data_IF_777819928679
#
_entry.id   IF_777819928679
#
_cell.length_a   1.000
_cell.length_b   1.000
_cell.length_c   1.000
_cell.angle_alpha   90.00
_cell.angle_beta   90.00
_cell.angle_gamma   90.00
#
_symmetry.space_group_name_H-M   'P 1'
#
loop_
_entity.id
_entity.type
_entity.pdbx_description
1 polymer ?
#
# COMPACT_ATOMS: atom_id res chain seq x y z
N UNK A 1 -8.34 -22.25 -7.77
CA UNK A 1 -8.32 -21.86 -6.84
C UNK A 1 -6.80 -21.12 -6.02
N UNK A 2 -6.14 -19.99 -6.08
CA UNK A 2 -5.31 -20.27 -5.42
C UNK A 2 -4.90 -19.21 -4.40
N UNK A 3 -4.60 -19.17 -3.20
CA UNK A 3 -4.27 -18.20 -2.42
C UNK A 3 -3.31 -18.30 -1.34
N UNK A 4 -2.83 -17.19 -0.67
CA UNK A 4 -2.08 -16.35 -0.59
C UNK A 4 -0.98 -17.78 0.76
N UNK A 5 0.21 -17.71 0.63
CA UNK A 5 0.93 -18.47 1.62
C UNK A 5 0.93 -17.82 3.05
N UNK A 6 0.12 -16.78 3.08
CA UNK A 6 0.28 -16.06 4.81
C UNK A 6 -1.21 -16.73 4.97
N UNK A 7 -2.04 -17.26 3.86
CA UNK A 7 -3.80 -17.15 4.48
C UNK A 7 -4.02 -18.20 5.36
N UNK A 8 -4.75 -17.46 5.97
CA UNK A 8 -4.99 -18.54 7.54
C UNK A 8 -5.98 -19.60 7.56
N UNK A 9 -6.49 -19.90 5.92
CA UNK A 9 -6.48 -21.75 5.84
C UNK A 9 -5.73 -22.63 5.61
N UNK A 10 -4.93 -21.94 5.13
CA UNK A 10 -3.55 -22.90 4.99
C UNK A 10 -3.64 -24.47 5.32
N UNK A 11 -3.05 -24.03 7.07
CA UNK A 11 -3.34 -25.12 7.88
C UNK A 11 -4.47 -26.50 7.64
N UNK A 12 -5.42 -25.71 7.51
CA UNK A 12 -6.81 -26.02 7.46
C UNK A 12 -7.39 -26.74 6.03
N UNK A 13 -6.41 -26.34 4.75
CA UNK A 13 -6.82 -26.51 3.52
C UNK A 13 -5.62 -28.13 3.19
N UNK A 14 -4.58 -27.91 3.64
CA UNK A 14 -3.27 -28.90 3.71
C UNK A 14 -3.62 -30.33 4.35
N UNK A 15 -3.25 -31.25 3.19
CA UNK A 15 -3.59 -32.83 3.71
C UNK A 15 -2.53 -33.00 4.13
N UNK A 16 -2.08 -34.07 5.16
CA UNK A 16 -1.00 -34.46 6.07
C UNK A 16 0.02 -35.21 4.78
N UNK A 17 -0.71 -35.52 3.82
CA UNK A 17 0.27 -36.37 2.16
C UNK A 17 1.30 -34.54 2.18
N UNK A 18 0.66 -33.53 2.01
CA UNK A 18 1.46 -32.16 1.52
C UNK A 18 1.97 -31.13 2.41
N UNK A 19 1.48 -31.57 3.89
CA UNK A 19 2.31 -30.86 4.93
C UNK A 19 3.64 -30.32 4.86
N UNK A 20 4.43 -30.78 4.36
CA UNK A 20 5.85 -30.77 3.79
C UNK A 20 5.90 -30.03 3.18
N UNK A 21 6.11 -30.07 2.02
CA UNK A 21 5.91 -29.17 1.07
C UNK A 21 4.97 -28.28 1.13
N UNK A 22 4.35 -27.92 1.38
CA UNK A 22 3.55 -26.34 1.57
C UNK A 22 4.07 -25.90 2.85
N UNK A 23 4.35 -26.53 4.13
CA UNK A 23 5.40 -25.48 5.06
C UNK A 23 6.54 -24.96 4.52
N UNK A 24 7.58 -25.82 3.35
CA UNK A 24 8.45 -25.82 2.78
C UNK A 24 8.52 -24.71 1.79
N UNK A 25 7.37 -24.23 0.98
CA UNK A 25 6.96 -23.20 -0.32
C UNK A 25 6.43 -22.01 0.64
N UNK A 26 5.82 -21.96 1.79
CA UNK A 26 5.62 -20.75 2.97
C UNK A 26 6.52 -20.39 3.29
N UNK A 27 7.92 -20.90 3.73
CA UNK A 27 8.91 -21.05 4.47
C UNK A 27 9.71 -19.34 3.52
N UNK A 28 9.90 -20.32 2.34
CA UNK A 28 10.09 -19.57 1.09
C UNK A 28 9.58 -18.63 0.56
N UNK A 29 8.46 -18.39 0.47
CA UNK A 29 7.49 -17.20 -0.03
C UNK A 29 7.66 -15.75 1.21
N UNK A 30 7.92 -16.15 2.56
CA UNK A 30 7.95 -15.16 3.40
C UNK A 30 9.01 -14.48 2.98
N UNK A 31 10.46 -15.13 3.02
CA UNK A 31 11.86 -14.73 2.69
C UNK A 31 11.45 -13.58 1.27
N UNK A 32 10.62 -13.40 0.81
CA UNK A 32 10.24 -12.76 -0.50
C UNK A 32 9.58 -11.25 -0.21
N UNK A 33 9.69 -10.38 -0.28
CA UNK A 33 8.69 -8.88 -0.36
C UNK A 33 7.78 -9.19 -1.21
N UNK A 34 6.60 -8.65 -1.16
CA UNK A 34 5.53 -8.12 -2.03
C UNK A 34 5.89 -7.56 -3.31
N UNK A 35 6.77 -6.84 -3.69
CA UNK A 35 7.26 -6.21 -4.46
C UNK A 35 8.47 -7.75 -5.09
N UNK A 36 9.14 -8.47 -5.13
CA UNK A 36 10.11 -9.72 -5.48
C UNK A 36 9.06 -10.93 -6.05
N UNK A 37 7.44 -10.70 -5.52
CA UNK A 37 6.78 -11.60 -5.60
C UNK A 37 5.64 -10.88 -6.85
N UNK A 38 5.55 -9.97 -6.80
CA UNK A 38 4.56 -8.96 -7.94
C UNK A 38 5.82 -8.65 -9.65
N UNK A 39 6.86 -8.84 -9.16
CA UNK A 39 7.93 -8.67 -10.33
C UNK A 39 7.71 -10.13 -11.44
N UNK A 40 7.07 -10.28 -12.20
CA UNK A 40 7.15 -10.57 -13.80
C UNK A 40 8.43 -11.72 -13.66
N UNK A 41 8.17 -12.88 -12.74
CA UNK A 41 9.05 -14.37 -13.05
C UNK A 41 8.48 -14.45 -13.87
N UNK A 42 9.77 -15.38 -14.70
CA UNK A 42 9.70 -16.28 -15.93
C UNK A 42 9.24 -17.68 -15.33
N UNK A 43 9.25 -18.11 -14.56
CA UNK A 43 8.85 -19.04 -13.83
C UNK A 43 7.59 -18.99 -12.58
N UNK A 44 6.36 -19.84 -12.82
CA UNK A 44 5.64 -19.36 -11.61
C UNK A 44 5.66 -20.24 -10.86
N UNK A 45 5.50 -20.21 -9.25
CA UNK A 45 5.52 -21.19 -8.59
C UNK A 45 4.19 -21.00 -7.81
N UNK A 46 4.05 -22.26 -7.13
CA UNK A 46 2.71 -22.84 -6.31
C UNK A 46 3.02 -24.59 -6.11
N UNK A 47 2.29 -24.56 -4.59
CA UNK A 47 2.34 -25.92 -4.33
C UNK A 47 0.90 -26.15 -4.04
N UNK A 48 -0.06 -27.72 -4.53
CA UNK A 48 -0.91 -28.25 -4.21
C UNK A 48 -1.13 -28.25 -2.93
N UNK A 49 -2.17 -27.95 -2.16
CA UNK A 49 -2.51 -28.34 -0.84
C UNK A 49 -3.19 -29.56 -0.49
N UNK A 50 -3.21 -30.69 -1.54
CA UNK A 50 -3.68 -31.89 -1.67
C UNK A 50 -5.80 -31.62 -1.13
N UNK A 51 -6.77 -29.98 -1.20
CA UNK A 51 -7.86 -30.37 -1.31
C UNK A 51 -8.31 -29.30 -2.11
N UNK A 52 -9.62 -29.56 -2.09
CA UNK A 52 -10.40 -29.54 -3.37
C UNK A 52 -11.52 -28.16 -3.23
N UNK A 53 -11.67 -26.86 -3.66
CA UNK A 53 -13.05 -26.16 -3.35
C UNK A 53 -14.04 -26.68 -4.04
N UNK A 54 -15.33 -26.19 -3.48
CA UNK A 54 -16.64 -27.00 -4.49
C UNK A 54 -16.84 -24.80 -5.16
N UNK A 55 -17.13 -25.34 -6.63
CA UNK A 55 -17.79 -24.28 -7.47
C UNK A 55 -19.19 -24.09 -7.10
N UNK A 56 -19.31 -22.78 -6.13
CA UNK A 56 -20.80 -22.70 -6.29
C UNK A 56 -21.92 -22.62 -7.71
N UNK A 57 -21.45 -22.41 -8.80
CA UNK A 57 -22.19 -22.77 -9.81
C UNK A 57 -22.44 -24.20 -10.45
N UNK A 58 -21.48 -24.35 -11.01
CA UNK A 58 -21.29 -25.60 -11.75
C UNK A 58 -21.58 -27.03 -10.36
N UNK A 59 -20.96 -26.28 -9.62
CA UNK A 59 -20.42 -28.10 -8.34
C UNK A 59 -19.34 -29.16 -8.44
N UNK A 60 -18.32 -28.41 -9.34
CA UNK A 60 -17.27 -29.35 -9.86
C UNK A 60 -16.23 -29.11 -8.57
N UNK A 61 -15.54 -29.63 -8.47
CA UNK A 61 -14.33 -29.81 -7.70
C UNK A 61 -13.10 -28.77 -8.20
N UNK A 62 -12.61 -27.96 -8.01
CA UNK A 62 -11.47 -27.03 -8.37
C UNK A 62 -10.11 -27.09 -7.37
N UNK A 63 -9.13 -27.54 -7.61
CA UNK A 63 -8.02 -27.58 -6.65
C UNK A 63 -7.36 -26.72 -6.15
N UNK A 64 -6.71 -26.59 -4.75
CA UNK A 64 -6.71 -25.02 -4.29
C UNK A 64 -5.33 -25.09 -4.33
N UNK A 65 -4.67 -24.15 -4.88
CA UNK A 65 -2.93 -24.05 -4.62
C UNK A 65 -2.70 -22.96 -3.98
N UNK A 66 -1.55 -22.93 -3.24
CA UNK A 66 -0.95 -21.88 -2.62
C UNK A 66 0.30 -21.16 -3.34
N UNK A 67 0.44 -19.67 -4.07
CA UNK A 67 0.98 -19.39 -4.66
C UNK A 67 1.48 -18.18 -4.50
N UNK A 68 2.80 -17.71 -4.16
CA UNK A 68 3.10 -16.24 -3.90
C UNK A 68 2.58 -14.90 -4.62
N UNK A 69 2.28 -15.42 -5.98
CA UNK A 69 1.51 -14.08 -6.59
C UNK A 69 0.27 -13.40 -6.49
N UNK A 70 -0.34 -14.36 -5.33
CA UNK A 70 -1.60 -14.42 -4.19
C UNK A 70 -0.97 -13.91 -2.98
N UNK A 71 -1.31 -12.19 -3.08
CA UNK A 71 -0.73 -11.32 -2.14
C UNK A 71 -1.78 -11.30 -0.95
N UNK A 72 -1.81 -11.28 0.43
CA UNK A 72 -2.60 -11.84 1.36
C UNK A 72 -3.34 -10.05 1.72
N UNK A 73 -2.40 -9.47 1.71
CA UNK A 73 -3.44 -8.04 1.88
C UNK A 73 -3.49 -7.51 0.66
N UNK A 74 -3.79 -8.06 -0.34
CA UNK A 74 -5.19 -7.52 -1.58
C UNK A 74 -6.24 -8.61 -1.51
N UNK A 75 -7.60 -7.75 -1.63
CA UNK A 75 -8.76 -8.47 -1.88
C UNK A 75 -8.37 -9.36 -0.25
N UNK A 76 -9.15 -10.94 -0.76
CA UNK A 76 -8.93 -11.76 0.68
C UNK A 76 -7.91 -12.57 0.32
N UNK A 77 -7.03 -11.82 -0.16
CA UNK A 77 -5.95 -13.22 -0.25
C UNK A 77 -6.28 -14.48 -0.89
N UNK A 78 -7.05 -14.55 -1.34
CA UNK A 78 -7.37 -15.51 -2.31
C UNK A 78 -7.88 -15.65 -3.45
N UNK A 79 -7.83 -16.06 -4.57
CA UNK A 79 -8.25 -15.99 -6.02
C UNK A 79 -9.22 -17.34 -6.81
N UNK A 80 -10.00 -17.18 -7.38
CA UNK A 80 -10.60 -18.00 -8.76
C UNK A 80 -9.85 -17.60 -9.53
N UNK A 81 -9.21 -18.40 -10.21
CA UNK A 81 -8.34 -18.89 -11.29
C UNK A 81 -8.96 -18.97 -12.65
N UNK A 82 -8.89 -18.40 -13.75
CA UNK A 82 -9.36 -18.52 -14.97
C UNK A 82 -8.31 -18.61 -16.03
N UNK A 83 -7.85 -19.23 -16.36
CA UNK A 83 -6.60 -19.68 -17.68
C UNK A 83 -6.96 -19.22 -18.63
N UNK A 84 -8.42 -19.49 -19.31
CA UNK A 84 -8.74 -19.27 -20.96
C UNK A 84 -8.70 -17.50 -20.73
N UNK A 85 -8.75 -16.83 -19.80
CA UNK A 85 -9.17 -15.50 -19.47
C UNK A 85 -8.40 -15.18 -18.63
N UNK A 86 -7.36 -15.16 -17.88
CA UNK A 86 -6.24 -14.36 -17.36
C UNK A 86 -4.80 -14.94 -17.64
N UNK A 87 -4.08 -13.94 -18.37
CA UNK A 87 -2.70 -14.75 -18.33
C UNK A 87 -1.56 -14.60 -17.58
N UNK A 88 -2.02 -14.85 -16.58
CA UNK A 88 -0.82 -14.85 -15.22
C UNK A 88 -1.98 -16.36 -15.20
N UNK A 89 -2.59 -16.88 -14.67
CA UNK A 89 -3.32 -18.09 -14.41
C UNK A 89 -3.32 -18.85 -15.79
N UNK A 90 -3.07 -18.61 -16.85
CA UNK A 90 -2.91 -19.30 -17.91
C UNK A 90 -1.39 -19.45 -17.73
N UNK A 91 -0.44 -18.79 -17.43
CA UNK A 91 0.89 -19.22 -17.14
C UNK A 91 1.21 -19.73 -16.61
N UNK A 92 0.61 -19.69 -15.10
CA UNK A 92 0.53 -21.24 -14.01
C UNK A 92 0.16 -22.22 -14.25
N UNK A 93 -1.56 -22.07 -14.94
CA UNK A 93 -1.81 -23.20 -15.50
C UNK A 93 -1.29 -24.34 -16.45
N UNK A 94 -0.08 -23.44 -17.83
CA UNK A 94 0.50 -24.40 -18.33
C UNK A 94 1.54 -25.01 -17.49
N UNK A 95 2.39 -24.16 -16.73
CA UNK A 95 3.33 -24.74 -15.56
C UNK A 95 3.04 -26.09 -15.31
N UNK A 96 2.15 -25.78 -14.40
CA UNK A 96 1.42 -27.28 -13.85
C UNK A 96 0.29 -27.87 -14.01
N UNK A 97 0.28 -27.79 -15.72
CA UNK A 97 -0.54 -28.89 -16.11
C UNK A 97 -2.30 -29.14 -16.17
N UNK A 98 -2.60 -27.77 -15.63
CA UNK A 98 -4.34 -27.73 -15.18
C UNK A 98 -4.86 -27.26 -16.22
N UNK A 99 -5.95 -28.00 -16.23
CA UNK A 99 -6.92 -27.46 -17.59
C UNK A 99 -7.08 -26.50 -17.55
N UNK A 100 -7.22 -25.88 -19.07
CA UNK A 100 -7.73 -24.44 -19.60
C UNK A 100 -9.11 -24.86 -19.99
N UNK A 101 -10.02 -24.17 -19.38
CA UNK A 101 -11.35 -24.44 -19.95
C UNK A 101 -11.92 -22.67 -20.55
N UNK A 102 -11.73 -23.11 -22.09
CA UNK A 102 -12.64 -21.61 -22.70
C UNK A 102 -13.87 -21.26 -21.87
N UNK A 103 -14.50 -20.03 -21.33
CA UNK A 103 -16.02 -20.18 -21.19
C UNK A 103 -16.41 -18.28 -21.95
N UNK A 104 -15.63 -17.68 -22.32
CA UNK A 104 -15.33 -16.67 -23.52
C UNK A 104 -15.47 -17.00 -24.83
N UNK A 105 -16.63 -16.80 -25.48
CA UNK A 105 -16.11 -17.06 -27.01
C UNK A 105 -15.70 -15.80 -27.64
N UNK A 106 -14.24 -15.43 -28.18
CA UNK A 106 -13.71 -14.25 -29.03
C UNK A 106 -15.20 -13.41 -30.20
N UNK A 107 -15.75 -12.43 -30.19
CA UNK A 107 -16.24 -11.73 -31.24
C UNK A 107 -15.30 -12.17 -32.31
N UNK A 108 -16.29 -12.55 -33.32
CA UNK A 108 -15.88 -12.82 -34.97
C UNK A 108 -15.06 -11.93 -35.95
N UNK A 109 -15.37 -10.47 -34.98
CA UNK A 109 -14.34 -9.19 -35.32
C UNK A 109 -13.40 -8.57 -34.91
N UNK A 110 -13.06 -9.53 -33.97
CA UNK A 110 -11.33 -9.36 -33.34
C UNK A 110 -10.64 -11.34 -34.01
N UNK A 111 -10.08 -10.95 -34.96
CA UNK A 111 -8.75 -11.46 -35.42
C UNK A 111 -8.64 -12.65 -34.16
N UNK A 112 -8.50 -13.75 -34.59
CA UNK A 112 -7.64 -14.91 -33.41
C UNK A 112 -6.57 -14.54 -33.69
N UNK A 113 -5.74 -14.00 -33.00
CA UNK A 113 -4.19 -13.32 -32.63
C UNK A 113 -3.82 -14.57 -31.93
N UNK A 114 -2.73 -15.42 -32.44
CA UNK A 114 -1.98 -16.70 -31.53
C UNK A 114 -1.80 -16.17 -30.35
N UNK A 115 -2.50 -15.30 -29.57
CA UNK A 115 -2.72 -15.29 -28.52
C UNK A 115 -3.78 -16.32 -27.50
N UNK A 116 -3.05 -16.73 -26.74
CA UNK A 116 -3.13 -18.49 -26.38
C UNK A 116 -4.63 -17.84 -24.84
N UNK A 117 -4.46 -17.00 -24.37
CA UNK A 117 -5.64 -16.15 -23.98
C UNK A 117 -6.43 -14.94 -23.95
N UNK A 118 -7.50 -15.17 -24.39
CA UNK A 118 -8.41 -13.84 -24.48
C UNK A 118 -9.37 -13.51 -22.99
N UNK A 119 -8.50 -11.89 -22.95
CA UNK A 119 -8.62 -11.09 -21.66
C UNK A 119 -9.90 -10.08 -22.60
N UNK A 120 -10.47 -10.29 -23.11
CA UNK A 120 -11.41 -9.37 -23.63
C UNK A 120 -13.42 -9.54 -23.36
N UNK A 121 -14.49 -8.98 -24.20
CA UNK A 121 -15.28 -9.35 -23.40
C UNK A 121 -15.57 -9.60 -24.96
N UNK A 122 -16.61 -10.88 -24.67
CA UNK A 122 -17.56 -11.99 -25.86
C UNK A 122 -18.75 -12.40 -25.50
N UNK A 123 -18.91 -13.72 -26.03
CA UNK A 123 -20.26 -14.21 -25.45
C UNK A 123 -19.72 -15.52 -24.61
N UNK A 124 -20.81 -15.31 -23.90
CA UNK A 124 -20.86 -17.08 -22.77
C UNK A 124 -20.59 -18.25 -23.62
N UNK A 125 -19.80 -19.01 -23.08
CA UNK A 125 -20.16 -20.55 -23.55
C UNK A 125 -19.45 -21.26 -22.59
N UNK A 126 -19.86 -22.67 -22.99
CA UNK A 126 -19.51 -23.34 -21.39
C UNK A 126 -19.70 -22.96 -20.11
N UNK A 127 -21.07 -22.39 -20.33
CA UNK A 127 -21.62 -21.86 -18.99
C UNK A 127 -22.68 -22.53 -19.05
N UNK A 128 -23.12 -23.59 -18.95
CA UNK A 128 -24.76 -24.19 -18.73
C UNK A 128 -25.97 -22.89 -19.11
N UNK A 129 -26.84 -22.51 -18.47
CA UNK A 129 -27.95 -21.54 -18.82
C UNK A 129 -27.58 -19.78 -18.75
N UNK A 130 -26.00 -19.89 -18.79
CA UNK A 130 -25.91 -18.07 -18.99
C UNK A 130 -25.20 -18.51 -20.49
N UNK A 131 -25.38 -19.79 -21.26
CA UNK A 131 -24.59 -19.41 -22.70
C UNK A 131 -25.15 -18.63 -23.33
N UNK A 132 -24.30 -17.78 -24.20
CA UNK A 132 -25.67 -17.04 -25.46
C UNK A 132 -25.51 -15.62 -24.42
N UNK A 133 -24.97 -15.35 -23.71
CA UNK A 133 -25.08 -14.30 -22.69
C UNK A 133 -23.72 -13.21 -22.77
N UNK A 134 -23.87 -11.58 -23.40
CA UNK A 134 -22.53 -10.74 -23.62
C UNK A 134 -21.75 -10.57 -22.42
N UNK A 135 -20.80 -10.36 -22.10
CA UNK A 135 -20.23 -10.39 -21.11
C UNK A 135 -20.76 -9.51 -20.04
N UNK A 136 -20.59 -8.14 -20.40
CA UNK A 136 -21.98 -7.41 -19.50
C UNK A 136 -23.03 -8.08 -19.08
N UNK A 137 -23.83 -8.58 -20.09
CA UNK A 137 -25.04 -9.14 -19.21
C UNK A 137 -24.99 -10.21 -18.61
N UNK A 138 -23.79 -11.29 -19.14
CA UNK A 138 -23.57 -12.31 -17.71
C UNK A 138 -23.18 -11.93 -16.64
N UNK A 139 -21.91 -10.86 -16.23
CA UNK A 139 -22.04 -10.23 -15.28
C UNK A 139 -22.85 -9.85 -14.09
N UNK A 140 -23.89 -9.41 -14.67
CA UNK A 140 -24.99 -8.28 -14.11
C UNK A 140 -25.60 -10.01 -13.73
N UNK A 141 -25.90 -10.86 -14.13
CA UNK A 141 -26.58 -12.05 -14.02
C UNK A 141 -26.12 -12.57 -12.83
N UNK A 142 -25.03 -13.57 -13.59
CA UNK A 142 -24.03 -13.66 -12.61
C UNK A 142 -24.07 -13.27 -10.92
N UNK A 143 -23.80 -12.42 -10.71
CA UNK A 143 -23.69 -11.56 -9.34
C UNK A 143 -24.98 -11.33 -8.55
N UNK A 144 -26.33 -11.57 -9.22
CA UNK A 144 -27.70 -11.87 -8.99
C UNK A 144 -27.89 -13.05 -8.83
N UNK A 145 -27.11 -13.89 -9.13
CA UNK A 145 -27.81 -15.18 -8.68
C UNK A 145 -26.88 -16.10 -7.76
N UNK A 146 -25.75 -15.36 -7.84
CA UNK A 146 -25.11 -15.83 -6.56
C UNK A 146 -24.91 -14.93 -5.19
N UNK A 147 -25.93 -13.70 -5.34
CA UNK A 147 -26.18 -12.92 -4.19
C UNK A 147 -27.73 -13.70 -3.88
N UNK A 148 -28.64 -14.10 -4.59
CA UNK A 148 -29.60 -15.08 -4.40
C UNK A 148 -29.68 -15.86 -3.80
N UNK A 149 -28.50 -16.87 -3.86
CA UNK A 149 -27.95 -18.02 -3.18
C UNK A 149 -27.63 -17.92 -2.05
N UNK A 150 -26.59 -16.87 -1.71
CA UNK A 150 -25.96 -16.48 -0.86
C UNK A 150 -24.69 -16.89 -0.20
N UNK A 151 -23.84 -17.08 -1.54
CA UNK A 151 -22.04 -17.89 -1.67
C UNK A 151 -21.64 -16.46 -2.69
N UNK A 152 -22.48 -15.38 -2.78
CA UNK A 152 -21.58 -14.27 -3.12
C UNK A 152 -22.02 -12.98 -2.82
N UNK A 153 -21.52 -11.59 -3.41
CA UNK A 153 -22.02 -10.63 -2.95
C UNK A 153 -21.26 -9.45 -4.04
N UNK A 154 -21.82 -8.30 -4.45
CA UNK A 154 -21.14 -7.60 -4.54
C UNK A 154 -19.99 -6.52 -3.91
N UNK A 155 -18.73 -6.18 -4.15
CA UNK A 155 -17.97 -5.56 -3.86
C UNK A 155 -17.20 -4.76 -4.37
N UNK A 156 -16.86 -3.47 -4.19
CA UNK A 156 -15.82 -2.48 -4.50
C UNK A 156 -14.50 -2.64 -3.93
N UNK A 157 -13.10 -2.81 -4.91
CA UNK A 157 -12.17 -3.02 -4.54
C UNK A 157 -11.05 -1.79 -5.21
N UNK A 158 -10.14 -1.54 -4.32
CA UNK A 158 -9.37 -0.85 -4.47
C UNK A 158 -8.05 -1.22 -4.64
N UNK A 159 -7.42 -0.46 -6.01
CA UNK A 159 -5.72 -0.86 -5.82
C UNK A 159 -4.52 -0.40 -4.56
N UNK A 160 -5.40 0.76 -4.29
CA UNK A 160 -5.15 1.35 -3.16
C UNK A 160 -4.78 0.82 -1.88
N UNK A 161 -4.03 1.08 -1.21
CA UNK A 161 -3.39 0.21 0.29
C UNK A 161 -3.24 0.99 1.71
N UNK A 162 -3.84 1.23 2.77
CA UNK A 162 -3.67 1.72 3.37
C UNK A 162 -2.27 2.13 3.85
N UNK A 163 -1.77 3.25 4.03
CA UNK A 163 -0.63 3.96 4.05
C UNK A 163 0.35 3.17 5.26
N UNK A 164 1.14 2.54 5.27
CA UNK A 164 2.49 1.95 6.06
C UNK A 164 2.82 3.61 6.78
N UNK A 165 2.68 4.07 7.56
CA UNK A 165 3.09 5.53 8.36
C UNK A 165 4.22 5.41 9.03
N UNK A 166 4.52 4.19 10.18
CA UNK A 166 5.53 3.98 10.80
C UNK A 166 7.17 4.19 10.27
N UNK A 167 8.25 4.44 10.88
CA UNK A 167 9.43 4.23 10.45
C UNK A 167 10.27 3.90 11.77
N UNK A 168 11.01 2.69 11.30
CA UNK A 168 12.07 2.01 12.05
C UNK A 168 13.57 3.34 12.20
N UNK A 169 13.39 4.45 12.11
CA UNK A 169 14.30 5.77 12.05
C UNK A 169 14.63 6.56 13.61
N UNK A 170 15.37 7.07 13.48
CA UNK A 170 15.78 8.59 14.66
C UNK A 170 15.56 8.92 14.28
N UNK A 171 15.50 9.42 13.34
CA UNK A 171 14.95 11.08 12.46
C UNK A 171 14.14 11.13 12.06
N UNK A 172 12.97 11.61 12.99
CA UNK A 172 11.57 11.27 12.49
C UNK A 172 10.66 12.04 14.05
N UNK A 173 9.68 12.82 13.55
CA UNK A 173 8.62 12.76 14.75
C UNK A 173 8.48 11.56 15.41
N UNK A 174 8.88 11.67 16.69
CA UNK A 174 7.99 10.67 17.97
C UNK A 174 6.53 10.25 17.82
N UNK A 175 5.87 9.11 17.45
CA UNK A 175 4.54 8.70 17.79
C UNK A 175 4.05 9.56 19.24
N UNK A 176 2.60 10.69 19.88
CA UNK A 176 2.52 10.18 20.47
C UNK A 176 1.56 9.37 21.31
N UNK A 177 2.30 8.29 21.59
CA UNK A 177 1.49 6.78 21.72
C UNK A 177 2.23 6.36 22.95
N UNK A 178 1.46 5.88 23.92
CA UNK A 178 1.99 4.87 24.95
C UNK A 178 1.38 3.80 25.34
N UNK A 179 2.39 2.58 25.27
CA UNK A 179 2.11 1.07 25.94
C UNK A 179 1.93 0.68 27.18
N UNK A 180 1.15 0.95 27.70
CA UNK A 180 1.45 0.45 28.89
C UNK A 180 1.73 -1.07 29.00
N UNK A 181 3.10 -0.64 30.50
CA UNK A 181 3.41 -2.08 30.78
C UNK A 181 3.11 -2.18 32.35
N UNK A 182 3.24 -3.17 32.53
CA UNK A 182 3.43 -4.24 33.94
C UNK A 182 4.76 -3.46 34.92
N UNK A 183 4.78 -4.67 36.00
CA UNK A 183 5.87 -4.17 37.05
C UNK A 183 7.26 -4.68 36.37
N UNK A 184 6.86 -6.00 35.66
CA UNK A 184 8.14 -6.38 35.03
C UNK A 184 8.24 -6.09 33.46
N UNK A 185 7.86 -4.62 33.37
CA UNK A 185 7.69 -3.95 32.24
C UNK A 185 7.30 -4.68 30.71
N UNK A 186 6.46 -5.67 30.76
CA UNK A 186 5.97 -6.43 30.09
C UNK A 186 4.79 -5.52 29.39
N UNK A 187 4.26 -5.42 28.09
CA UNK A 187 3.22 -4.90 27.84
C UNK A 187 1.82 -5.04 27.96
N UNK A 188 0.86 -4.45 28.68
CA UNK A 188 -0.67 -5.28 29.40
C UNK A 188 -1.40 -5.44 28.02
N UNK A 189 -1.31 -5.01 26.94
CA UNK A 189 -1.91 -4.69 25.99
C UNK A 189 -2.64 -3.77 25.81
N UNK A 190 -3.07 -2.58 26.79
CA UNK A 190 -3.84 -0.99 26.58
C UNK A 190 -2.41 -0.18 26.26
N UNK A 191 -3.70 0.67 25.44
CA UNK A 191 -2.58 1.75 24.76
C UNK A 191 -3.26 3.15 24.91
N UNK A 192 -2.56 4.15 24.99
CA UNK A 192 -3.28 5.15 24.92
C UNK A 192 -2.32 6.43 24.07
N UNK A 193 -3.22 7.49 23.51
CA UNK A 193 -2.25 9.12 23.10
C UNK A 193 -1.51 9.30 24.44
N UNK A 194 -0.68 10.03 23.92
CA UNK A 194 0.32 11.15 25.16
C UNK A 194 -1.00 12.16 24.99
N UNK A 195 -0.91 12.36 26.68
CA UNK A 195 -2.26 13.98 26.80
C UNK A 195 -1.69 15.13 26.20
N UNK A 196 -2.54 16.05 25.82
CA UNK A 196 -2.47 16.93 24.92
C UNK A 196 -1.34 18.27 25.21
N UNK A 197 -1.69 18.20 26.60
CA UNK A 197 -0.34 18.95 27.70
C UNK A 197 0.71 18.61 27.86
N UNK A 198 1.15 17.23 27.61
CA UNK A 198 2.45 17.17 27.23
C UNK A 198 3.08 16.61 26.10
N UNK A 199 2.20 17.29 24.88
CA UNK A 199 2.70 17.66 23.65
C UNK A 199 3.62 18.79 23.54
N UNK A 200 4.59 19.31 23.01
CA UNK A 200 5.27 17.50 21.83
C UNK A 200 5.77 16.98 22.85
N UNK A 201 6.38 15.86 21.90
CA UNK A 201 7.04 14.53 22.30
C UNK A 201 8.33 14.93 21.70
N UNK A 202 9.37 15.59 22.62
CA UNK A 202 10.79 15.77 21.75
C UNK A 202 10.98 14.30 21.39
N UNK A 203 12.00 14.68 20.71
CA UNK A 203 13.34 13.53 20.45
C UNK A 203 14.32 13.60 21.46
N UNK A 204 14.53 12.29 21.89
CA UNK A 204 15.45 12.33 22.93
C UNK A 204 16.76 12.32 22.52
N UNK A 205 17.91 13.07 23.38
CA UNK A 205 19.50 12.84 22.86
C UNK A 205 19.82 11.75 22.87
N UNK A 206 20.44 11.18 21.60
CA UNK A 206 21.53 10.08 21.93
C UNK A 206 22.77 10.25 21.06
N UNK A 207 23.62 9.61 21.64
CA UNK A 207 24.98 9.91 20.97
C UNK A 207 24.87 9.26 20.01
N UNK A 208 24.56 7.89 19.94
CA UNK A 208 24.22 7.16 18.32
C UNK A 208 23.01 6.70 18.16
N UNK A 209 23.26 7.45 16.81
CA UNK A 209 21.76 6.88 16.23
C UNK A 209 21.68 5.69 15.19
N UNK A 210 22.75 4.71 15.12
CA UNK A 210 22.79 3.29 14.40
C UNK A 210 21.77 2.48 14.83
N UNK A 211 21.51 1.52 13.26
CA UNK A 211 21.15 0.34 14.40
C UNK A 211 21.79 -0.65 14.76
N UNK A 212 20.74 -1.15 16.13
CA UNK A 212 21.81 -1.81 17.12
C UNK A 212 21.61 -3.17 17.01
N UNK A 213 21.59 -3.90 15.87
CA UNK A 213 21.62 -5.11 15.48
C UNK A 213 20.24 -6.26 15.84
N UNK A 214 19.54 -5.34 16.43
CA UNK A 214 18.39 -5.46 16.91
C UNK A 214 16.70 -5.60 15.87
N UNK A 215 15.75 -6.08 16.10
CA UNK A 215 14.98 -5.97 15.30
C UNK A 215 14.56 -4.37 15.87
N UNK A 216 14.46 -3.84 17.04
CA UNK A 216 13.87 -2.33 17.51
C UNK A 216 14.43 -1.41 16.50
N UNK A 217 13.71 -0.17 17.00
CA UNK A 217 14.11 0.83 16.18
C UNK A 217 14.83 1.75 17.14
N UNK A 218 16.21 2.64 16.56
CA UNK A 218 17.07 3.25 17.50
C UNK A 218 16.43 4.01 18.92
N UNK A 219 14.86 4.37 18.78
CA UNK A 219 14.67 5.13 19.93
C UNK A 219 14.54 4.25 21.10
N UNK A 220 14.37 2.76 20.78
CA UNK A 220 14.20 1.97 21.67
C UNK A 220 15.88 2.02 22.73
N UNK A 221 16.80 2.39 22.43
CA UNK A 221 18.07 3.06 23.42
C UNK A 221 17.54 4.35 23.85
N UNK A 222 16.59 5.02 24.06
CA UNK A 222 16.37 6.32 24.39
C UNK A 222 16.83 5.56 25.86
N UNK A 223 17.10 7.05 26.62
CA UNK A 223 16.70 7.02 28.31
C UNK A 223 15.81 6.56 28.94
N UNK A 224 15.79 5.78 29.93
CA UNK A 224 14.64 5.14 30.64
C UNK A 224 13.52 6.13 31.18
N UNK A 225 13.82 7.28 31.44
CA UNK A 225 13.30 9.04 32.19
C UNK A 225 12.34 8.94 30.85
N UNK A 226 12.71 8.84 29.54
CA UNK A 226 12.08 9.33 27.83
C UNK A 226 10.80 8.27 28.10
N UNK A 227 11.82 7.18 27.50
CA UNK A 227 11.26 5.80 27.30
C UNK A 227 10.00 5.18 28.09
N UNK A 228 10.35 5.35 29.29
CA UNK A 228 9.17 4.89 30.34
C UNK A 228 8.73 5.59 31.08
N UNK A 229 7.91 6.42 30.45
CA UNK A 229 7.56 7.81 31.23
C UNK A 229 5.91 6.82 32.51
N UNK A 230 6.20 7.75 33.59
CA UNK A 230 4.91 7.40 34.27
C UNK A 230 3.97 8.92 34.47
N UNK A 231 2.49 8.41 34.09
CA UNK A 231 1.13 8.89 33.95
C UNK A 231 0.26 8.82 34.93
N UNK A 232 -0.36 9.70 35.75
CA UNK A 232 -1.35 9.85 36.20
C UNK A 232 -1.22 8.39 37.29
N UNK A 233 0.09 7.72 37.94
CA UNK A 233 0.70 6.38 38.45
C UNK A 233 0.74 5.20 37.64
N UNK A 234 0.58 5.50 36.87
CA UNK A 234 0.34 4.22 35.45
C UNK A 234 2.10 4.35 34.88
N UNK A 235 2.74 3.12 34.89
CA UNK A 235 4.00 3.42 34.08
C UNK A 235 3.81 2.61 32.21
N UNK A 236 4.18 3.95 31.47
CA UNK A 236 3.79 2.88 30.00
C UNK A 236 5.56 3.14 29.40
N UNK A 237 5.27 2.76 28.31
CA UNK A 237 6.87 2.76 27.11
C UNK A 237 6.09 3.49 26.21
N UNK A 238 6.95 4.58 25.53
CA UNK A 238 6.44 5.60 24.61
C UNK A 238 6.91 4.37 22.85
N UNK A 239 5.84 4.51 21.93
CA UNK A 239 6.14 3.94 20.68
C UNK A 239 7.67 4.21 20.24
N UNK A 240 8.12 4.09 19.74
CA UNK A 240 9.43 3.60 19.11
C UNK A 240 9.95 3.89 17.62
N UNK A 241 9.11 3.68 16.77
CA UNK A 241 9.30 4.19 16.00
C UNK A 241 8.64 5.68 15.18
N UNK A 242 9.01 6.48 14.58
CA UNK A 242 8.64 7.57 14.12
C UNK A 242 7.59 7.54 13.05
N UNK A 243 7.35 8.70 13.12
CA UNK A 243 6.78 9.14 11.81
C UNK A 243 7.22 9.08 10.37
N UNK A 244 6.93 9.44 9.21
CA UNK A 244 7.40 9.55 8.11
C UNK A 244 7.81 10.53 8.02
N UNK A 245 8.89 11.25 7.01
CA UNK A 245 8.96 12.59 6.42
C UNK A 245 7.63 13.17 6.09
N UNK A 246 6.76 12.34 5.28
CA UNK A 246 5.34 12.67 5.00
C UNK A 246 4.37 13.18 6.32
N UNK A 247 4.79 12.80 7.21
CA UNK A 247 3.99 13.64 7.93
C UNK A 247 3.81 15.09 8.51
N UNK A 248 4.80 15.43 8.08
CA UNK A 248 5.08 17.46 7.56
C UNK A 248 4.98 17.88 6.68
N UNK A 249 5.12 17.03 5.58
CA UNK A 249 4.90 17.44 4.59
C UNK A 249 3.60 17.40 3.67
N UNK A 250 2.59 16.67 4.21
CA UNK A 250 0.85 17.00 4.00
C UNK A 250 0.09 17.43 4.36
N UNK A 251 0.74 18.78 4.86
CA UNK A 251 -0.19 19.97 5.68
C UNK A 251 0.48 21.03 5.56
N UNK A 252 1.95 21.37 5.63
CA UNK A 252 2.80 21.92 5.36
C UNK A 252 2.29 23.75 4.97
N UNK A 253 1.65 23.71 3.87
CA UNK A 253 1.22 24.79 2.92
C UNK A 253 0.66 25.38 4.22
N UNK A 254 -0.16 24.98 4.73
CA UNK A 254 -1.07 25.79 6.10
C UNK A 254 -0.55 25.98 6.92
N UNK A 255 0.78 25.23 7.44
CA UNK A 255 1.58 26.06 8.27
C UNK A 255 2.51 27.45 8.17
N UNK A 256 2.58 27.57 6.81
CA UNK A 256 3.36 28.51 6.08
C UNK A 256 2.19 30.41 6.42
N UNK A 257 0.78 30.02 6.94
CA UNK A 257 -0.34 30.61 6.66
C UNK A 257 -0.08 31.42 8.41
N UNK A 258 0.29 30.67 9.06
CA UNK A 258 0.50 31.17 10.57
C UNK A 258 1.35 30.22 11.09
N UNK A 259 2.80 30.70 10.36
CA UNK A 259 4.15 29.43 10.96
C UNK A 259 4.11 29.75 12.67
N UNK A 260 4.35 30.99 13.44
CA UNK A 260 3.92 31.13 14.71
C UNK A 260 3.41 30.56 15.89
N UNK A 261 2.11 30.34 15.49
CA UNK A 261 1.08 29.99 16.06
C UNK A 261 1.41 28.76 17.12
N UNK A 262 1.47 29.15 18.37
CA UNK A 262 1.39 27.65 19.37
C UNK A 262 0.51 27.65 20.53
N UNK A 263 -1.09 27.78 19.78
CA UNK A 263 -2.00 27.73 20.23
C UNK A 263 -2.79 26.29 18.98
N UNK A 264 -2.83 26.72 17.87
CA UNK A 264 -3.39 25.88 16.83
C UNK A 264 -2.65 25.16 15.67
N UNK A 265 -2.56 24.89 14.61
CA UNK A 265 -1.80 24.47 13.66
C UNK A 265 -1.81 25.04 12.39
N UNK A 266 -3.13 26.33 12.54
CA UNK A 266 -3.41 27.40 11.89
C UNK A 266 -4.59 28.13 12.66
N UNK A 267 -4.43 29.39 12.02
CA UNK A 267 -5.86 30.17 12.88
C UNK A 267 -6.73 30.10 11.43
N UNK A 268 -8.15 29.79 11.81
CA UNK A 268 -9.35 29.64 10.99
C UNK A 268 -9.54 30.49 10.16
N UNK A 269 -9.40 32.30 10.55
CA UNK A 269 -9.77 32.92 9.77
C UNK A 269 -8.48 33.53 8.86
N UNK A 270 -7.23 32.94 9.43
CA UNK A 270 -6.11 33.24 8.50
C UNK A 270 -5.97 32.02 7.40
N UNK A 271 -6.36 30.81 7.50
CA UNK A 271 -6.84 29.69 6.84
C UNK A 271 -7.96 29.86 5.55
N UNK A 272 -9.01 30.43 5.77
CA UNK A 272 -10.30 31.05 5.10
C UNK A 272 -9.86 32.05 4.10
N UNK A 273 -8.89 32.42 4.28
CA UNK A 273 -8.01 34.31 3.38
C UNK A 273 -7.03 33.59 2.61
N UNK A 274 -6.27 32.73 3.08
CA UNK A 274 -5.35 32.26 1.66
C UNK A 274 -5.31 30.59 1.01
N UNK A 275 -6.45 29.94 1.81
CA UNK A 275 -6.80 28.46 1.11
C UNK A 275 -8.30 29.01 0.18
N UNK A 276 -8.28 27.74 -0.74
CA UNK A 276 -6.93 27.30 -1.37
C UNK A 276 -5.73 27.73 -2.14
N UNK A 277 -4.58 26.90 -1.78
CA UNK A 277 -3.80 27.04 -3.03
C UNK A 277 -3.70 27.93 -4.53
N UNK A 278 -3.35 28.65 -4.98
CA UNK A 278 -4.07 28.92 -6.33
C UNK A 278 -3.07 28.29 -6.93
N UNK A 279 -2.12 28.32 -7.08
CA UNK A 279 -1.06 27.25 -7.90
C UNK A 279 -0.13 26.16 -7.14
N UNK A 280 0.18 25.20 -6.82
CA UNK A 280 0.96 24.43 -6.66
C UNK A 280 2.14 24.16 -8.03
N UNK A 281 3.50 23.72 -7.71
CA UNK A 281 4.26 23.71 -8.33
C UNK A 281 5.02 23.17 -7.84
N UNK A 282 5.58 21.60 -9.04
CA UNK A 282 6.00 20.34 -8.29
C UNK A 282 6.63 19.65 -9.15
N UNK A 283 7.52 18.56 -9.05
CA UNK A 283 7.95 18.10 -9.97
C UNK A 283 6.72 16.46 -10.33
N UNK A 284 6.80 15.73 -11.25
CA UNK A 284 5.64 15.03 -11.40
C UNK A 284 6.07 13.44 -10.16
N UNK A 285 7.06 13.52 -10.03
CA UNK A 285 7.40 12.64 -8.93
C UNK A 285 6.52 12.33 -8.17
N UNK A 286 5.98 13.46 -7.45
CA UNK A 286 5.12 13.48 -6.25
C UNK A 286 3.84 13.24 -6.63
N UNK A 287 3.24 12.63 -7.75
CA UNK A 287 1.93 12.70 -8.27
C UNK A 287 0.85 11.62 -7.38
N UNK A 288 1.44 10.52 -7.23
CA UNK A 288 1.15 9.29 -6.34
C UNK A 288 1.44 8.99 -5.07
N UNK A 289 2.39 10.19 -4.80
CA UNK A 289 2.48 10.27 -2.77
C UNK A 289 2.29 11.02 -2.39
N UNK A 290 2.94 12.61 -2.54
CA UNK A 290 2.62 13.71 -1.32
C UNK A 290 1.35 14.32 -2.05
N UNK A 291 1.20 14.46 -3.39
CA UNK A 291 0.12 14.71 -3.32
C UNK A 291 -1.15 14.05 -3.18
N UNK A 292 -1.55 13.12 -3.21
CA UNK A 292 -2.19 12.08 -3.01
C UNK A 292 -2.13 11.96 -1.24
N UNK A 293 -1.38 12.42 -0.53
CA UNK A 293 -1.34 12.40 0.91
C UNK A 293 -1.54 13.66 1.44
N UNK A 294 -1.29 14.91 0.59
CA UNK A 294 -1.68 16.06 1.23
C UNK A 294 -2.94 15.81 0.72
N UNK A 295 -3.72 15.52 0.10
CA UNK A 295 -4.98 15.23 -0.64
C UNK A 295 -5.84 14.99 0.66
N UNK A 296 -5.28 13.59 1.08
CA UNK A 296 -6.22 12.65 2.03
C UNK A 296 -6.03 13.39 3.36
N UNK A 297 -4.93 14.08 4.31
CA UNK A 297 -4.59 15.02 5.56
C UNK A 297 -5.77 16.22 4.91
N UNK A 298 -5.33 16.36 3.90
CA UNK A 298 -6.59 17.81 4.11
C UNK A 298 -8.31 17.59 4.18
N UNK A 299 -8.45 16.46 3.39
CA UNK A 299 -10.00 15.62 3.42
C UNK A 299 -10.05 15.46 5.02
N UNK A 300 -9.35 15.01 6.06
CA UNK A 300 -9.66 14.75 7.21
C UNK A 300 -9.52 16.08 7.59
N UNK A 301 -8.57 16.46 7.92
CA UNK A 301 -9.08 18.24 8.23
C UNK A 301 -10.44 18.82 8.06
N UNK A 302 -10.50 18.12 6.75
CA UNK A 302 -12.07 19.24 6.28
C UNK A 302 -13.41 18.26 6.85
N UNK A 303 -13.43 16.95 6.62
CA UNK A 303 -14.66 16.85 7.03
C UNK A 303 -14.39 16.26 8.89
N UNK A 304 -13.44 17.27 9.39
CA UNK A 304 -13.05 17.39 11.21
C UNK A 304 -13.35 18.94 11.02
N UNK A 305 -13.82 19.42 10.02
CA UNK A 305 -14.01 21.20 10.21
C UNK A 305 -13.07 22.01 10.69
N UNK A 306 -11.85 21.78 10.69
CA UNK A 306 -10.26 22.05 10.84
C UNK A 306 -9.95 23.39 9.71
N UNK A 307 -10.75 22.92 8.14
CA UNK A 307 -10.08 23.98 6.84
C UNK A 307 -11.15 24.03 6.36
N UNK A 308 -11.39 24.74 5.62
CA UNK A 308 -12.50 25.53 4.69
C UNK A 308 -13.05 25.18 3.66
N UNK A 309 -12.08 24.37 2.77
CA UNK A 309 -12.10 23.74 1.34
C UNK A 309 -11.80 22.15 1.37
N UNK A 310 -12.33 21.86 0.62
CA UNK A 310 -12.40 19.96 0.16
C UNK A 310 -10.97 19.91 -0.53
N UNK A 311 -10.08 20.68 -1.22
CA UNK A 311 -8.91 20.34 -1.39
C UNK A 311 -7.84 21.38 -1.55
N UNK A 312 -6.97 21.07 -1.18
CA UNK A 312 -5.93 21.85 -1.46
C UNK A 312 -5.16 22.70 -2.33
N UNK A 313 -4.92 22.45 -3.24
CA UNK A 313 -4.26 22.90 -4.72
C UNK A 313 -5.50 22.77 -5.79
N UNK A 314 -5.75 24.48 -6.14
CA UNK A 314 -6.67 24.41 -7.18
C UNK A 314 -6.28 24.28 -9.13
N UNK A 315 -4.85 24.88 -8.88
CA UNK A 315 -4.22 24.49 -9.97
C UNK A 315 -2.43 23.99 -9.43
N UNK A 316 -2.40 22.76 -10.31
CA UNK A 316 -0.94 22.07 -10.13
C UNK A 316 -0.35 22.34 -11.56
N UNK A 317 1.00 22.27 -11.21
CA UNK A 317 1.59 22.52 -12.47
C UNK A 317 2.71 21.83 -12.38
N UNK A 318 3.28 20.89 -13.37
CA UNK A 318 4.75 19.56 -13.23
C UNK A 318 5.41 20.55 -13.86
N UNK A 319 6.68 20.54 -13.22
CA UNK A 319 7.95 20.79 -14.08
C UNK A 319 8.21 20.06 -14.79
N UNK A 320 9.29 20.60 -15.75
CA UNK A 320 10.33 19.20 -16.23
C UNK A 320 11.15 18.95 -15.28
N UNK A 321 12.04 18.24 -15.76
CA UNK A 321 13.39 17.51 -15.23
C UNK A 321 14.73 18.24 -15.98
N UNK A 322 15.12 18.69 -14.65
CA UNK A 322 16.34 19.44 -15.36
C UNK A 322 17.58 18.27 -15.50
N UNK A 323 17.94 17.95 -16.78
CA UNK A 323 19.04 17.09 -17.18
C UNK A 323 20.27 17.78 -17.06
N UNK A 324 21.67 17.29 -16.44
CA UNK A 324 22.59 17.57 -16.50
C UNK A 324 23.39 17.27 -17.93
N UNK A 325 24.56 17.64 -17.63
CA UNK A 325 25.27 17.25 -19.61
C UNK A 325 25.30 16.07 -20.22
N UNK A 326 25.08 14.99 -19.44
CA UNK A 326 25.07 13.74 -19.94
C UNK A 326 23.78 13.06 -19.87
N UNK A 327 22.31 14.48 -20.33
CA UNK A 327 21.40 13.46 -20.34
C UNK A 327 20.69 13.33 -19.46
N UNK A 328 20.65 13.19 -17.89
CA UNK A 328 20.62 12.39 -16.97
C UNK A 328 20.30 13.27 -16.00
N UNK A 329 18.98 13.40 -15.43
CA UNK A 329 18.42 14.01 -14.10
C UNK A 329 19.57 14.26 -13.05
N UNK A 330 19.43 15.96 -13.12
CA UNK A 330 20.73 16.30 -11.95
C UNK A 330 20.28 15.87 -10.54
N UNK A 331 21.47 15.04 -9.79
CA UNK A 331 21.66 14.84 -8.64
C UNK A 331 23.09 14.41 -8.19
N UNK A 332 22.81 14.71 -6.97
CA UNK A 332 23.99 14.35 -5.96
C UNK A 332 24.93 13.40 -6.08
N UNK A 333 23.91 12.04 -6.10
CA UNK A 333 24.35 10.76 -5.74
C UNK A 333 25.29 10.67 -7.49
N UNK A 334 25.06 11.39 -8.60
CA UNK A 334 25.64 11.08 -10.09
C UNK A 334 26.38 12.07 -10.12
N UNK A 335 26.58 13.33 -8.86
CA UNK A 335 27.74 14.25 -9.35
C UNK A 335 27.56 14.97 -10.64
N UNK A 336 26.49 14.94 -11.11
CA UNK A 336 26.24 15.76 -12.32
C UNK A 336 25.33 17.01 -11.83
N UNK A 337 25.35 17.25 -10.60
CA UNK A 337 24.61 18.57 -10.69
C UNK A 337 25.62 19.91 -10.84
N UNK A 338 24.60 21.32 -11.56
CA UNK A 338 25.72 22.26 -11.38
C UNK A 338 24.84 23.25 -10.62
N UNK A 339 26.28 23.50 -9.68
CA UNK A 339 25.73 24.18 -8.10
C UNK A 339 25.04 25.62 -9.06
N UNK A 340 24.15 25.96 -8.27
CA UNK A 340 23.17 27.34 -8.73
C UNK A 340 24.55 28.59 -8.59
N UNK A 341 25.24 28.73 -6.94
CA UNK A 341 25.50 29.40 -6.23
C UNK A 341 27.15 29.67 -7.41
N UNK A 342 27.42 28.97 -8.42
CA UNK A 342 29.07 28.79 -8.98
C UNK A 342 28.05 29.47 -10.50
N UNK A 343 27.03 29.64 -10.76
CA UNK A 343 26.53 30.45 -11.64
C UNK A 343 25.92 31.65 -11.71
N UNK A 344 25.40 31.80 -10.44
CA UNK A 344 25.42 33.46 -9.77
C UNK A 344 26.67 34.47 -9.59
N UNK A 345 27.63 33.48 -8.66
CA UNK A 345 29.05 34.22 -8.51
C UNK A 345 29.15 34.70 -10.04
N UNK A 346 29.32 34.19 -11.04
CA UNK A 346 30.24 33.99 -12.17
C UNK A 346 29.27 34.88 -13.25
N UNK A 347 27.88 34.80 -13.43
CA UNK A 347 27.34 35.51 -14.53
C UNK A 347 25.84 36.66 -14.36
N UNK A 348 25.42 36.05 -12.37
CA UNK A 348 24.32 37.06 -12.21
C UNK A 348 23.25 36.20 -11.70
N UNK A 349 22.02 36.52 -10.83
CA UNK A 349 21.08 35.73 -10.48
C UNK A 349 20.25 35.87 -11.95
N UNK A 350 20.15 37.26 -12.32
CA UNK A 350 19.38 37.02 -14.06
C UNK A 350 19.86 36.48 -15.02
N UNK A 351 21.13 35.91 -14.84
CA UNK A 351 20.99 35.19 -16.27
C UNK A 351 20.98 33.44 -15.59
N UNK A 352 20.79 33.05 -14.68
CA UNK A 352 20.50 31.82 -14.19
C UNK A 352 18.99 31.34 -14.07
N UNK A 353 18.06 32.97 -14.05
CA UNK A 353 16.35 32.63 -14.15
C UNK A 353 16.37 32.64 -15.51
#
# INVERSE_FOLDING_TARGET
MVIAPEHPAVSRLTTPEQQAAVQAYCEQAASKSDRDRMEEKKDKTGVFTGSYAINPINGEQVPVWIADYVLISYGTGAIMAVPAHDTRDWEFAKQFDIPVIEVVARPDSEAADDEPCFTGNGTAINSGSYNGLSTPEFKQRIAADLATAGTGRQAVNYKLRDWLFSRQRFWGEPFPILHEVDADGQPTGAIRGVPESQLPVDLPHLDDYKPHGRPEPPLAKAPDEWLYPVIDGIRYRRETNTMPQWAGSCWYYLRFIDPRNDQAFVDPEKERAWMPVDLYIGGAEHAVLHLLYSRFWHKVLYDRGYVSTKEPFQRLVNQGMILGENNEKMSKSRGNVVNPDEIVRDFGADSLR
#
